data_IF_712949291130
#
_entry.id   IF_712949291130
#
_cell.length_a   1.000
_cell.length_b   1.000
_cell.length_c   1.000
_cell.angle_alpha   90.00
_cell.angle_beta   90.00
_cell.angle_gamma   90.00
#
_symmetry.space_group_name_H-M   'P 1'
#
loop_
_entity.id
_entity.type
_entity.pdbx_description
1 polymer ?
#
# COMPACT_ATOMS: atom_id res chain seq x y z
N UNK A 1 -1.29 3.58 20.26
CA UNK A 1 -0.32 2.74 20.60
C UNK A 1 -0.48 2.08 19.15
N UNK A 2 0.38 1.20 18.61
CA UNK A 2 0.78 1.07 17.59
C UNK A 2 1.29 -0.44 17.64
N UNK A 3 1.26 -1.76 16.85
CA UNK A 3 1.70 -2.89 16.54
C UNK A 3 1.94 -3.60 15.53
N UNK A 4 3.43 -3.64 15.16
CA UNK A 4 3.76 -4.34 13.66
C UNK A 4 3.78 -5.72 13.69
N UNK A 5 3.99 -6.46 13.34
CA UNK A 5 3.78 -7.75 13.16
C UNK A 5 4.09 -8.29 11.64
N UNK A 6 4.21 -9.62 11.85
CA UNK A 6 4.71 -10.34 10.34
C UNK A 6 3.59 -11.14 10.47
N UNK A 7 2.74 -12.02 9.04
CA UNK A 7 2.13 -12.78 9.11
C UNK A 7 2.32 -14.43 9.46
N UNK A 8 3.93 -14.39 10.25
CA UNK A 8 4.23 -15.85 10.39
C UNK A 8 4.10 -15.88 11.93
N UNK A 9 4.09 -14.22 12.98
CA UNK A 9 3.56 -14.20 13.88
C UNK A 9 2.29 -15.03 14.97
N UNK A 10 2.67 -15.69 15.59
CA UNK A 10 1.35 -16.26 16.53
C UNK A 10 1.19 -15.10 17.47
N UNK A 11 -0.41 -14.54 16.89
CA UNK A 11 -1.10 -13.70 18.25
C UNK A 11 -2.17 -13.79 18.13
N UNK A 12 -2.70 -13.04 19.13
CA UNK A 12 -4.13 -12.67 19.16
C UNK A 12 -5.08 -11.56 19.97
N UNK A 13 -6.30 -11.67 19.81
CA UNK A 13 -6.76 -10.33 20.60
C UNK A 13 -7.56 -10.57 21.95
N UNK A 14 -7.08 -10.28 22.95
CA UNK A 14 -7.58 -10.63 24.15
C UNK A 14 -8.95 -9.69 24.07
N UNK A 15 -9.59 -10.22 25.36
CA UNK A 15 -11.47 -9.96 25.33
C UNK A 15 -10.92 -8.45 26.11
N UNK A 16 -11.88 -7.50 25.83
CA UNK A 16 -12.20 -6.30 26.69
C UNK A 16 -12.94 -6.58 27.84
N UNK A 17 -11.84 -6.73 29.07
CA UNK A 17 -12.38 -7.18 30.60
C UNK A 17 -13.68 -6.11 31.39
N UNK A 18 -13.27 -4.60 30.60
CA UNK A 18 -13.70 -3.91 31.18
C UNK A 18 -15.43 -3.72 30.84
N UNK A 19 -16.12 -3.24 31.43
CA UNK A 19 -17.84 -3.19 31.84
C UNK A 19 -18.32 -1.77 31.39
N UNK A 20 -17.39 -1.07 30.85
CA UNK A 20 -17.97 0.79 30.92
C UNK A 20 -17.03 0.99 29.67
N UNK A 21 -16.15 0.50 29.36
CA UNK A 21 -14.81 0.99 28.51
C UNK A 21 -15.10 0.42 26.69
N UNK A 22 -14.76 1.31 25.77
CA UNK A 22 -15.11 0.66 24.31
C UNK A 22 -13.52 0.27 24.24
N UNK A 23 -13.42 -0.61 23.38
CA UNK A 23 -11.66 -0.36 23.09
C UNK A 23 -12.18 -0.53 21.38
N UNK A 24 -11.31 0.35 20.76
CA UNK A 24 -11.54 0.26 19.17
C UNK A 24 -9.91 -0.29 18.57
N UNK A 25 -9.82 -0.98 17.63
CA UNK A 25 -8.56 -1.40 17.04
C UNK A 25 -8.77 -1.38 15.38
N UNK A 26 -8.13 -0.62 14.95
CA UNK A 26 -8.14 -0.95 13.41
C UNK A 26 -6.68 -1.76 13.31
N UNK A 27 -7.15 -2.76 12.05
CA UNK A 27 -6.21 -3.91 11.64
C UNK A 27 -6.20 -3.54 10.04
N UNK A 28 -4.62 -3.42 9.78
CA UNK A 28 -4.22 -3.14 8.06
C UNK A 28 -3.51 -4.12 7.78
N UNK A 29 -3.64 -4.64 6.88
CA UNK A 29 -2.95 -6.12 6.19
C UNK A 29 -2.22 -5.22 4.65
N UNK A 30 -0.92 -5.51 5.09
CA UNK A 30 -0.01 -5.34 3.76
C UNK A 30 0.26 -6.80 2.78
N UNK A 31 0.41 -6.71 1.36
CA UNK A 31 0.61 -7.86 1.34
C UNK A 31 1.76 -7.24 -0.07
N UNK A 32 2.75 -8.47 -0.80
CA UNK A 32 3.44 -7.93 -1.63
C UNK A 32 2.49 -7.45 -2.93
N UNK A 33 2.92 -6.75 -3.85
CA UNK A 33 2.48 -5.86 -4.97
C UNK A 33 2.26 -6.48 -5.66
N UNK A 34 2.62 -7.82 -5.84
CA UNK A 34 2.12 -8.97 -7.30
C UNK A 34 1.47 -9.80 -6.59
N UNK A 35 0.62 -10.06 -5.08
CA UNK A 35 -0.19 -10.95 -4.41
C UNK A 35 -1.58 -10.25 -4.66
N UNK A 36 -2.66 -11.26 -4.72
CA UNK A 36 -3.93 -10.18 -4.68
C UNK A 36 -4.21 -10.12 -3.17
N UNK A 37 -4.20 -9.23 -3.05
CA UNK A 37 -4.93 -9.09 -1.49
C UNK A 37 -6.63 -9.69 -1.32
N UNK A 38 -6.78 -9.78 0.07
CA UNK A 38 -8.39 -10.33 -0.04
C UNK A 38 -9.14 -9.24 -0.38
N UNK A 39 -8.96 -8.22 -0.03
CA UNK A 39 -9.91 -7.18 -0.06
C UNK A 39 -9.77 -6.30 -1.52
N UNK A 40 -10.52 -6.19 -2.41
CA UNK A 40 -11.03 -5.86 -3.65
C UNK A 40 -10.73 -4.03 -3.54
N UNK A 41 -9.33 -3.87 -3.46
CA UNK A 41 -9.32 -2.19 -3.02
C UNK A 41 -10.43 -1.43 -3.83
N UNK A 42 -9.43 -1.47 -5.07
CA UNK A 42 -10.60 -0.21 -6.11
C UNK A 42 -11.53 -0.51 -6.40
N UNK A 43 -12.40 -1.69 -6.14
CA UNK A 43 -14.10 -1.72 -5.80
C UNK A 43 -14.66 -1.03 -4.89
N UNK A 44 -13.48 -1.31 -3.35
CA UNK A 44 -14.30 -0.68 -2.28
C UNK A 44 -13.81 0.45 -1.97
N UNK A 45 -12.64 1.28 -2.74
CA UNK A 45 -12.70 2.43 -3.04
C UNK A 45 -12.73 2.90 -4.22
N UNK A 46 -13.32 3.36 -4.73
CA UNK A 46 -13.53 3.86 -6.36
C UNK A 46 -12.84 4.93 -6.51
N UNK A 47 -12.30 5.25 -8.01
CA UNK A 47 -11.27 6.15 -7.92
C UNK A 47 -11.65 7.23 -7.95
N UNK A 48 -12.89 8.02 -7.87
CA UNK A 48 -13.67 9.14 -7.65
C UNK A 48 -13.35 9.88 -6.55
N UNK A 49 -12.84 8.58 -5.47
CA UNK A 49 -12.52 8.82 -4.00
C UNK A 49 -10.94 8.94 -3.97
N UNK A 50 -10.71 7.71 -4.55
CA UNK A 50 -8.62 7.28 -4.36
C UNK A 50 -7.95 8.50 -5.09
N UNK A 51 -8.38 9.65 -6.01
CA UNK A 51 -8.33 10.36 -6.58
C UNK A 51 -7.37 11.44 -5.84
N UNK A 52 -8.34 11.70 -5.03
CA UNK A 52 -8.51 12.53 -3.66
C UNK A 52 -7.14 12.36 -3.09
N UNK A 53 -6.58 11.14 -3.01
CA UNK A 53 -5.52 10.96 -1.73
C UNK A 53 -4.29 10.59 -2.46
N UNK A 54 -3.16 11.00 -1.17
CA UNK A 54 -1.76 11.10 -1.96
C UNK A 54 -1.19 9.51 -2.58
N UNK A 55 0.02 9.84 -3.72
CA UNK A 55 0.44 9.26 -4.44
C UNK A 55 0.44 7.52 -4.07
N UNK A 56 1.42 7.64 -2.46
CA UNK A 56 1.48 6.51 -2.10
C UNK A 56 0.60 5.49 -1.38
N UNK A 57 -0.56 6.31 -0.80
CA UNK A 57 -2.29 5.59 -0.35
C UNK A 57 -3.02 5.17 -1.39
N UNK A 58 -2.93 5.87 -3.05
CA UNK A 58 -3.83 5.14 -4.26
C UNK A 58 -2.62 3.98 -4.46
N UNK A 59 -1.22 4.24 -4.54
CA UNK A 59 -0.52 2.95 -5.20
C UNK A 59 -0.90 1.65 -3.79
N UNK A 60 -1.23 1.61 -2.75
CA UNK A 60 -1.46 1.12 -1.56
C UNK A 60 -2.71 0.32 -1.94
N UNK A 61 -3.71 0.84 -2.28
CA UNK A 61 -5.32 0.74 -2.82
C UNK A 61 -4.89 0.16 -4.40
N UNK A 62 -3.77 -0.33 -4.71
CA UNK A 62 -3.60 -0.80 -5.86
C UNK A 62 -3.96 -0.62 -7.28
N UNK A 63 -3.98 1.37 -7.66
CA UNK A 63 -3.98 1.89 -8.44
C UNK A 63 -2.74 2.34 -8.67
N UNK A 64 -1.90 1.61 -9.49
CA UNK A 64 -0.59 1.80 -9.81
C UNK A 64 0.15 0.23 -10.17
N UNK A 65 0.77 0.08 -11.18
CA UNK A 65 2.08 -1.33 -10.79
C UNK A 65 2.76 -1.69 -10.15
N UNK A 66 3.14 -2.46 -9.72
CA UNK A 66 3.78 -2.51 -8.46
C UNK A 66 5.42 -2.37 -9.17
N UNK A 67 5.82 -1.42 -9.79
CA UNK A 67 6.83 -1.34 -10.56
C UNK A 67 8.21 -0.83 -9.82
N UNK A 68 8.15 -0.74 -8.88
CA UNK A 68 9.44 0.42 -8.24
C UNK A 68 10.48 -0.76 -7.39
N UNK A 69 10.78 -1.53 -7.42
CA UNK A 69 11.69 -2.35 -7.12
C UNK A 69 13.04 -2.85 -7.87
N UNK A 70 13.04 -1.25 -8.44
CA UNK A 70 14.23 -1.54 -9.44
C UNK A 70 14.17 -1.98 -11.07
N UNK A 71 15.53 -1.62 -11.90
CA UNK A 71 15.46 -1.61 -12.92
C UNK A 71 15.29 -3.36 -13.21
N UNK A 72 14.37 -3.79 -12.95
CA UNK A 72 13.54 -5.19 -13.63
C UNK A 72 11.81 -5.11 -14.32
N UNK A 73 11.39 -6.15 -14.92
CA UNK A 73 10.11 -6.30 -14.85
C UNK A 73 9.84 -6.76 -13.49
N UNK A 74 8.35 -6.05 -13.00
CA UNK A 74 7.86 -6.09 -12.28
C UNK A 74 6.91 -7.69 -12.50
N UNK A 75 6.91 -8.37 -11.95
CA UNK A 75 6.34 -9.73 -12.05
C UNK A 75 4.40 -9.72 -12.38
N UNK A 76 3.97 -8.47 -12.10
CA UNK A 76 3.07 -8.17 -12.55
C UNK A 76 2.75 -6.40 -12.43
N UNK A 77 1.92 -6.49 -13.98
CA UNK A 77 1.27 -4.95 -14.68
C UNK A 77 0.37 -5.08 -14.12
N UNK A 78 -0.60 -4.09 -14.16
CA UNK A 78 -1.94 -3.59 -14.21
C UNK A 78 -2.32 -2.59 -15.15
N UNK A 79 -2.67 -3.77 -16.01
CA UNK A 79 -2.73 -2.80 -17.59
C UNK A 79 -4.39 -2.49 -17.71
N UNK A 80 -4.73 -1.70 -18.43
CA UNK A 80 -6.34 -1.41 -18.88
C UNK A 80 -5.16 -1.25 -20.98
N UNK A 81 -6.20 -1.87 -21.86
CA UNK A 81 -6.12 -2.06 -22.86
C UNK A 81 -4.40 -1.66 -23.36
N UNK A 82 -3.53 -2.34 -22.64
CA UNK A 82 -1.78 -2.53 -22.69
C UNK A 82 -1.44 -1.50 -22.02
N UNK A 83 -2.32 -0.37 -21.77
CA UNK A 83 -1.47 0.65 -21.20
C UNK A 83 -1.81 0.69 -19.44
N UNK A 84 -0.36 1.25 -18.48
CA UNK A 84 -0.46 1.01 -17.19
C UNK A 84 -2.05 1.60 -16.45
N UNK A 85 -2.44 1.13 -15.83
CA UNK A 85 -3.55 1.87 -14.96
C UNK A 85 -3.29 3.32 -14.65
N UNK A 86 -2.50 4.45 -14.63
CA UNK A 86 -2.35 5.36 -14.54
C UNK A 86 -2.50 6.04 -15.22
N UNK A 87 -1.95 5.43 -16.47
CA UNK A 87 -2.13 6.49 -17.77
C UNK A 87 -3.53 6.35 -18.24
N UNK A 88 -4.16 5.09 -18.13
CA UNK A 88 -5.93 4.75 -18.34
C UNK A 88 -6.93 6.21 -16.98
N UNK A 89 -6.00 6.13 -16.05
CA UNK A 89 -6.83 6.75 -15.23
C UNK A 89 -6.31 8.46 -15.19
N UNK A 90 -5.77 8.98 -16.33
CA UNK A 90 -4.88 10.39 -16.54
C UNK A 90 -4.12 10.84 -15.26
N UNK A 91 -3.25 10.01 -14.76
CA UNK A 91 -2.57 9.93 -13.87
C UNK A 91 -1.34 10.13 -14.00
N UNK A 92 -0.48 11.76 -14.12
CA UNK A 92 1.00 11.65 -14.37
C UNK A 92 1.80 11.38 -12.93
N UNK A 93 2.87 10.13 -13.14
CA UNK A 93 3.46 9.75 -12.79
C UNK A 93 4.63 10.20 -12.71
N UNK A 94 5.66 11.42 -12.04
CA UNK A 94 6.55 11.05 -11.83
C UNK A 94 7.83 10.21 -11.18
N UNK A 95 8.59 9.40 -11.87
CA UNK A 95 9.72 8.38 -11.17
C UNK A 95 10.03 9.13 -9.95
N UNK A 96 10.20 8.80 -9.08
CA UNK A 96 11.12 9.43 -7.95
C UNK A 96 12.82 9.25 -8.29
N UNK A 97 13.66 10.27 -8.35
CA UNK A 97 14.63 10.30 -8.55
C UNK A 97 15.64 9.42 -7.86
N UNK A 98 16.76 8.86 -8.94
CA UNK A 98 17.70 7.48 -7.67
C UNK A 98 18.05 8.06 -6.52
N UNK A 99 18.39 9.45 -6.82
CA UNK A 99 18.75 10.28 -5.29
C UNK A 99 17.70 10.88 -4.61
N UNK A 100 16.28 10.41 -4.96
CA UNK A 100 15.34 10.36 -3.53
C UNK A 100 15.18 9.23 -2.68
N UNK A 101 15.45 8.50 -3.84
CA UNK A 101 15.25 6.98 -2.91
C UNK A 101 17.11 6.85 -2.00
N UNK A 102 18.09 7.33 -2.44
CA UNK A 102 18.59 7.33 -1.80
C UNK A 102 19.01 7.87 0.12
N UNK A 103 18.20 9.26 -0.57
CA UNK A 103 17.90 10.17 0.75
C UNK A 103 17.07 9.50 2.08
N UNK A 104 16.24 8.54 1.23
CA UNK A 104 14.88 7.67 2.30
C UNK A 104 16.24 6.58 3.07
N UNK A 105 17.00 5.63 2.26
CA UNK A 105 18.36 5.24 3.18
C UNK A 105 18.68 5.70 4.29
N UNK A 106 19.69 6.66 3.81
CA UNK A 106 19.89 7.55 4.57
C UNK A 106 19.65 8.37 6.16
N UNK A 107 18.07 8.51 5.64
CA UNK A 107 17.56 9.04 6.78
C UNK A 107 17.37 7.82 7.48
N UNK A 108 16.74 6.92 7.50
CA UNK A 108 16.56 5.92 7.94
C UNK A 108 17.99 5.08 9.25
N UNK A 109 18.98 4.81 8.89
CA UNK A 109 20.00 4.82 9.11
C UNK A 109 20.55 5.86 10.59
N UNK A 110 19.28 6.54 11.19
CA UNK A 110 20.26 7.39 12.53
C UNK A 110 18.91 6.42 13.35
N UNK A 111 19.61 5.86 13.97
CA UNK A 111 18.95 5.19 15.28
C UNK A 111 20.41 4.91 16.13
#
# INVERSE_FOLDING_TARGET
SALLYTGKTIHGAGANVTTDQWRFGLHMSFVLGWLTPEEASPIGVPWEIAKNFSPTVQRLLGYASPRDLGEGASPKNWMVDFEDVRAHLGVKYERPSKKSLQNLNDADVKV
#
